data_IF_570376685387
#
_entry.id   IF_570376685387
#
_cell.length_a   1.000
_cell.length_b   1.000
_cell.length_c   1.000
_cell.angle_alpha   90.00
_cell.angle_beta   90.00
_cell.angle_gamma   90.00
#
_symmetry.space_group_name_H-M   'P 1'
#
loop_
_entity.id
_entity.type
_entity.pdbx_description
1 polymer ?
#
# COMPACT_ATOMS: atom_id res chain seq x y z
N UNK A 1 12.36 22.94 -3.78
CA UNK A 1 10.63 22.60 -3.49
C UNK A 1 10.49 22.00 -1.71
N UNK A 2 9.43 22.32 -0.83
CA UNK A 2 9.10 21.72 0.58
C UNK A 2 9.12 20.29 0.17
N UNK A 3 9.80 19.36 1.01
CA UNK A 3 9.89 18.06 0.85
C UNK A 3 8.10 17.80 1.39
N UNK A 4 7.30 16.54 0.45
CA UNK A 4 6.19 16.34 0.48
C UNK A 4 5.97 16.16 2.27
N UNK A 5 4.23 16.47 2.69
CA UNK A 5 4.26 15.77 3.82
C UNK A 5 3.53 14.78 3.88
N UNK A 6 3.84 13.39 4.20
CA UNK A 6 3.16 12.16 3.91
C UNK A 6 2.30 11.74 4.88
N UNK A 7 1.08 11.50 4.91
CA UNK A 7 0.13 10.58 6.22
C UNK A 7 0.21 9.27 6.46
N UNK A 8 0.54 8.74 7.46
CA UNK A 8 0.19 7.02 7.62
C UNK A 8 -1.19 7.34 8.38
N UNK A 9 -2.26 6.17 7.22
CA UNK A 9 -3.38 5.81 8.06
C UNK A 9 -3.05 5.21 9.32
N UNK A 10 -3.57 5.80 10.56
CA UNK A 10 -3.38 4.95 11.96
C UNK A 10 -4.75 4.58 12.68
N UNK A 11 -5.73 4.05 12.11
CA UNK A 11 -6.92 3.51 12.39
C UNK A 11 -6.88 2.03 13.07
N UNK A 12 -5.41 1.50 12.24
CA UNK A 12 -5.32 -0.19 12.37
C UNK A 12 -3.88 -0.31 11.69
N UNK A 13 -2.57 -1.30 12.12
CA UNK A 13 -2.24 -1.75 11.44
C UNK A 13 -0.55 -1.48 11.95
N UNK A 14 0.22 -1.11 10.97
CA UNK A 14 1.69 -1.63 11.50
C UNK A 14 2.01 0.11 11.10
N UNK A 15 1.49 0.93 11.74
CA UNK A 15 1.35 2.35 11.75
C UNK A 15 2.95 3.24 11.84
N UNK A 16 3.59 2.70 12.89
CA UNK A 16 4.85 3.39 13.59
C UNK A 16 6.67 2.77 12.72
N UNK A 17 6.11 1.76 12.08
CA UNK A 17 7.21 0.89 11.13
C UNK A 17 6.97 1.92 9.84
N UNK A 18 6.13 2.35 9.37
CA UNK A 18 6.21 3.43 7.97
C UNK A 18 6.53 4.53 8.23
N UNK A 19 6.01 5.13 9.67
CA UNK A 19 6.69 6.69 10.32
C UNK A 19 8.32 6.45 10.41
N UNK A 20 8.44 5.62 10.88
CA UNK A 20 9.86 5.28 10.83
C UNK A 20 10.91 5.21 10.04
N UNK A 21 10.32 4.74 8.93
CA UNK A 21 11.04 4.71 7.62
C UNK A 21 10.54 6.25 7.17
N UNK A 22 9.91 6.58 7.22
CA UNK A 22 9.44 7.92 6.61
C UNK A 22 10.37 8.68 6.95
N UNK A 23 11.03 9.15 8.46
CA UNK A 23 11.65 9.56 8.91
C UNK A 23 13.28 9.37 9.16
N UNK A 24 13.01 8.09 8.10
CA UNK A 24 14.93 8.15 8.06
C UNK A 24 14.75 8.73 6.64
N UNK A 25 14.10 8.99 5.86
CA UNK A 25 13.91 9.61 4.57
C UNK A 25 14.17 11.18 4.85
N UNK A 26 14.11 11.33 5.84
CA UNK A 26 13.88 13.02 6.28
C UNK A 26 12.60 13.79 5.99
N UNK A 27 11.44 12.58 5.54
CA UNK A 27 10.65 13.01 5.28
C UNK A 27 9.15 13.77 6.87
N UNK A 28 8.45 14.56 6.52
CA UNK A 28 7.41 14.93 8.04
C UNK A 28 6.14 14.14 7.59
N UNK A 29 6.02 12.76 8.35
CA UNK A 29 4.78 12.02 8.58
C UNK A 29 3.84 12.90 9.37
N UNK A 30 2.71 12.29 9.24
CA UNK A 30 1.55 12.67 10.33
C UNK A 30 0.15 11.25 10.15
N UNK A 31 0.50 10.81 11.43
CA UNK A 31 -0.44 9.80 11.43
C UNK A 31 -1.93 10.30 10.92
N UNK A 32 -2.51 9.50 10.19
CA UNK A 32 -4.24 10.26 9.92
C UNK A 32 -4.94 8.98 10.47
N UNK A 33 -5.63 10.05 11.24
CA UNK A 33 -6.95 9.37 11.92
C UNK A 33 -8.73 9.91 11.40
N UNK A 34 -8.32 11.29 11.42
CA UNK A 34 -9.14 12.24 10.76
C UNK A 34 -9.01 12.74 9.66
N UNK A 35 -10.37 12.98 9.27
CA UNK A 35 -10.51 14.28 8.35
C UNK A 35 -9.83 15.00 8.22
N UNK A 36 -9.63 16.25 9.59
CA UNK A 36 -8.31 17.46 9.57
C UNK A 36 -7.01 17.10 9.53
N UNK A 37 -6.33 15.29 10.13
CA UNK A 37 -5.43 15.11 9.45
C UNK A 37 -4.94 14.53 8.34
N UNK A 38 -6.02 14.13 7.32
CA UNK A 38 -6.13 14.30 5.96
C UNK A 38 -5.63 15.19 5.22
N UNK A 39 -6.27 16.00 5.48
CA UNK A 39 -6.83 17.26 5.01
C UNK A 39 -5.00 18.22 4.54
N UNK A 40 -4.22 17.72 5.77
CA UNK A 40 -2.46 18.55 6.37
C UNK A 40 -1.71 17.33 4.87
N UNK A 41 -2.30 16.51 4.54
CA UNK A 41 -0.71 15.64 3.96
C UNK A 41 -0.97 15.49 2.67
N UNK A 42 0.21 15.64 1.52
CA UNK A 42 0.28 15.19 0.28
C UNK A 42 0.22 14.14 -0.27
N UNK A 43 0.27 13.37 0.67
CA UNK A 43 0.07 11.76 -0.31
C UNK A 43 -0.10 10.91 1.16
N UNK A 44 -0.18 9.61 0.74
CA UNK A 44 -1.01 8.98 1.92
C UNK A 44 -0.64 7.03 1.66
N UNK A 45 0.60 6.77 3.11
CA UNK A 45 0.51 5.59 2.91
C UNK A 45 -0.71 4.41 3.83
N UNK A 46 -0.71 3.78 2.96
CA UNK A 46 -2.00 2.49 3.67
C UNK A 46 -1.55 1.38 4.23
N UNK A 47 -1.20 1.25 5.63
CA UNK A 47 -0.18 -0.27 6.05
C UNK A 47 -0.80 -1.10 5.93
N UNK A 48 0.20 -1.76 6.22
CA UNK A 48 -0.65 -3.43 6.36
C UNK A 48 -1.21 -3.60 7.90
N UNK A 49 -2.17 -4.96 7.84
CA UNK A 49 -2.99 -4.99 9.17
C UNK A 49 -4.24 -6.11 8.60
N UNK A 50 -5.21 -5.44 9.13
CA UNK A 50 -6.19 -6.31 8.88
C UNK A 50 -7.88 -5.66 7.82
N UNK A 51 -7.36 -6.17 6.63
CA UNK A 51 -8.73 -4.97 5.42
C UNK A 51 -9.50 -5.04 6.26
N UNK A 52 -10.92 -5.55 6.27
CA UNK A 52 -11.97 -6.04 6.75
C UNK A 52 -12.33 -5.28 8.03
N UNK A 53 -11.09 -5.08 9.03
CA UNK A 53 -11.00 -3.66 10.18
C UNK A 53 -10.64 -2.63 9.77
N UNK A 54 -10.14 -2.12 9.00
CA UNK A 54 -9.72 -1.12 8.32
C UNK A 54 -10.25 -0.54 7.50
N UNK A 55 -11.38 -1.15 6.54
CA UNK A 55 -12.84 -0.63 5.48
C UNK A 55 -13.83 -0.23 6.99
N UNK A 56 -14.08 -1.01 7.90
CA UNK A 56 -15.08 -0.84 8.89
C UNK A 56 -15.17 0.47 9.58
N UNK A 57 -13.61 0.61 9.93
CA UNK A 57 -12.82 1.55 10.78
C UNK A 57 -12.84 2.82 10.41
N UNK A 58 -12.71 3.12 8.96
CA UNK A 58 -13.11 4.19 7.47
C UNK A 58 -14.18 4.77 7.81
N UNK A 59 -14.92 3.46 7.63
CA UNK A 59 -16.82 4.19 7.60
C UNK A 59 -17.34 4.53 8.93
N UNK A 60 -16.61 4.23 10.42
CA UNK A 60 -17.12 4.57 11.59
C UNK A 60 -16.62 5.59 11.78
N UNK A 61 -15.65 5.95 11.60
CA UNK A 61 -14.50 7.81 11.60
C UNK A 61 -14.86 7.92 10.56
N UNK A 62 -16.17 8.09 9.89
CA UNK A 62 -16.60 9.07 8.78
C UNK A 62 -15.52 9.37 7.59
N UNK A 63 -13.97 8.70 7.79
CA UNK A 63 -13.25 9.05 6.79
C UNK A 63 -12.78 8.08 5.22
N UNK A 64 -13.73 7.22 5.33
CA UNK A 64 -14.41 6.92 4.15
C UNK A 64 -14.16 7.35 2.47
N UNK A 65 -15.64 8.40 2.90
CA UNK A 65 -15.72 9.16 1.44
C UNK A 65 -14.89 10.39 1.26
N UNK A 66 -14.64 10.82 2.08
CA UNK A 66 -13.27 12.22 2.06
C UNK A 66 -11.61 11.53 1.71
N UNK A 67 -11.17 9.94 1.93
CA UNK A 67 -10.43 9.72 1.13
C UNK A 67 -10.20 9.31 0.34
N UNK A 68 -11.49 8.98 -0.35
CA UNK A 68 -11.92 8.05 -1.88
C UNK A 68 -11.98 9.48 -2.84
N UNK A 69 -12.74 10.35 -2.02
CA UNK A 69 -12.45 11.85 -3.08
C UNK A 69 -10.97 12.09 -3.15
N UNK A 70 -10.06 12.56 -2.09
CA UNK A 70 -8.88 12.52 -2.80
C UNK A 70 -7.63 12.04 -3.37
N UNK A 71 -7.94 10.32 -3.08
CA UNK A 71 -7.70 9.62 -4.08
C UNK A 71 -8.13 9.62 -5.63
N UNK A 72 -9.50 9.67 -6.07
CA UNK A 72 -9.87 10.52 -6.96
C UNK A 72 -9.63 11.41 -7.94
N UNK A 73 -8.89 12.48 -6.94
CA UNK A 73 -8.37 13.66 -7.56
C UNK A 73 -6.78 13.85 -7.64
N UNK A 74 -6.20 12.49 -7.49
CA UNK A 74 -4.74 12.39 -7.66
C UNK A 74 -4.05 12.70 -6.37
N UNK A 75 -4.58 12.46 -5.47
CA UNK A 75 -3.29 11.96 -3.98
C UNK A 75 -2.83 10.44 -4.13
N UNK A 76 -1.46 10.99 -4.19
CA UNK A 76 -0.55 9.47 -4.12
C UNK A 76 -0.88 8.56 -3.01
N UNK A 77 -0.58 7.59 -3.61
CA UNK A 77 -1.11 6.46 -2.52
C UNK A 77 0.19 5.36 -2.61
N UNK A 78 0.49 5.01 -1.40
CA UNK A 78 1.17 3.64 -1.01
C UNK A 78 0.26 2.12 -0.49
N UNK A 79 -0.08 1.53 -0.89
CA UNK A 79 -0.60 0.30 0.08
C UNK A 79 0.35 -0.63 -0.01
N UNK A 80 0.78 -1.03 1.43
CA UNK A 80 1.57 -2.86 1.52
C UNK A 80 0.27 -3.48 2.04
N UNK A 81 0.26 -4.82 1.94
CA UNK A 81 -0.26 -5.73 2.18
C UNK A 81 -1.90 -5.22 2.25
N UNK A 82 -1.93 -5.45 3.62
CA UNK A 82 -3.74 -4.55 3.96
C UNK A 82 -3.91 -3.18 2.70
N UNK A 83 -3.00 -2.56 3.45
CA UNK A 83 -3.02 -1.46 2.06
C UNK A 83 -3.40 -1.94 0.84
N UNK A 84 -2.92 -2.62 -0.15
CA UNK A 84 -3.15 -3.47 -1.30
C UNK A 84 -4.72 -3.57 -1.34
N UNK A 85 -5.07 -4.42 -0.55
CA UNK A 85 -6.28 -4.55 -0.52
C UNK A 85 -7.19 -3.39 -0.75
N UNK A 86 -7.11 -2.93 0.06
CA UNK A 86 -7.79 -1.19 0.25
C UNK A 86 -7.70 -0.68 -1.04
N UNK A 87 -6.45 -0.52 -1.65
CA UNK A 87 -6.59 0.22 -3.08
C UNK A 87 -6.85 -0.18 -3.96
N UNK A 88 -7.42 -1.61 -3.73
CA UNK A 88 -7.64 -2.84 -5.23
C UNK A 88 -8.68 -2.40 -5.63
N UNK A 89 -9.04 -2.27 -7.16
CA UNK A 89 -11.22 -1.93 -7.43
C UNK A 89 -11.87 -3.21 -7.11
N UNK A 90 -10.99 -4.53 -7.08
CA UNK A 90 -11.75 -5.57 -6.06
C UNK A 90 -11.31 -6.16 -5.71
N UNK A 91 -12.28 -6.67 -4.34
CA UNK A 91 -11.53 -7.69 -3.44
C UNK A 91 -12.27 -9.08 -3.47
N UNK A 92 -11.61 -10.06 -3.64
CA UNK A 92 -11.55 -11.93 -3.83
C UNK A 92 -11.55 -12.50 -1.65
N UNK A 93 -12.74 -12.76 -1.98
CA UNK A 93 -12.83 -13.33 -0.14
C UNK A 93 -13.14 -12.08 0.72
N UNK A 94 -13.59 -11.21 0.25
CA UNK A 94 -13.93 -10.23 1.43
C UNK A 94 -15.45 -10.70 2.30
N UNK A 95 -15.38 -9.97 2.82
CA UNK A 95 -16.73 -9.13 3.53
C UNK A 95 -17.56 -8.69 2.54
N UNK A 96 -18.79 -9.52 2.35
CA UNK A 96 -20.10 -8.77 1.72
C UNK A 96 -20.39 -6.93 1.57
N UNK A 97 -19.85 -6.43 3.14
CA UNK A 97 -19.58 -4.94 3.40
C UNK A 97 -18.28 -4.28 3.43
N UNK A 98 -17.39 -5.21 2.72
CA UNK A 98 -15.76 -4.96 2.70
C UNK A 98 -15.99 -3.51 1.70
N UNK A 99 -15.23 -2.25 1.99
CA UNK A 99 -15.19 -1.41 0.78
C UNK A 99 -13.49 -1.61 0.84
N UNK A 100 -13.37 -0.77 -0.72
CA UNK A 100 -11.84 -0.67 -1.44
C UNK A 100 -12.07 0.74 -1.53
N UNK A 101 -10.99 1.34 -2.38
CA UNK A 101 -10.95 2.56 -2.67
C UNK A 101 -11.24 2.63 -4.44
N UNK A 102 -10.58 1.47 -4.69
CA UNK A 102 -10.64 1.40 -6.35
C UNK A 102 -9.47 2.44 -7.04
N UNK A 103 -8.39 2.66 -6.42
CA UNK A 103 -7.86 3.20 -6.70
C UNK A 103 -6.43 2.59 -7.73
N UNK A 104 -6.41 2.01 -7.64
CA UNK A 104 -5.56 0.47 -8.87
C UNK A 104 -6.59 -0.16 -9.36
N UNK A 105 -6.82 -0.58 -10.29
CA UNK A 105 -7.22 -1.63 -11.36
C UNK A 105 -6.41 -3.16 -11.47
N UNK A 106 -6.80 -3.47 -9.76
CA UNK A 106 -6.06 -4.97 -9.70
C UNK A 106 -7.66 -5.21 -8.60
N UNK A 107 -7.89 -6.67 -9.18
CA UNK A 107 -8.05 -7.88 -8.29
C UNK A 107 -7.69 -8.67 -7.38
N UNK A 108 -8.13 -8.25 -6.16
CA UNK A 108 -6.92 -8.78 -5.26
C UNK A 108 -7.81 -9.97 -4.27
N UNK A 109 -7.31 -11.26 -4.15
CA UNK A 109 -7.80 -12.43 -2.97
C UNK A 109 -6.89 -11.99 -1.59
N UNK A 110 -7.92 -12.20 -0.64
CA UNK A 110 -7.06 -11.75 0.69
C UNK A 110 -6.77 -13.28 1.19
N UNK A 111 -5.39 -13.27 1.97
CA UNK A 111 -4.94 -13.96 2.95
C UNK A 111 -4.24 -15.52 1.50
N UNK A 112 -4.60 -15.56 0.35
CA UNK A 112 -4.68 -16.14 -0.64
C UNK A 112 -2.93 -17.47 -0.89
N UNK A 113 -1.88 -16.31 -0.24
CA UNK A 113 -0.61 -16.87 -0.53
C UNK A 113 -0.34 -18.08 0.12
N UNK A 114 -0.95 -19.43 -0.37
CA UNK A 114 -1.49 -21.05 0.58
C UNK A 114 -1.15 -21.26 1.45
N UNK A 115 -1.51 -22.14 2.32
CA UNK A 115 -1.70 -23.76 2.95
C UNK A 115 -0.38 -23.75 3.92
N UNK A 116 0.82 -23.48 3.19
CA UNK A 116 2.08 -24.19 3.79
C UNK A 116 3.11 -22.26 3.98
N UNK A 117 2.79 -21.41 3.34
CA UNK A 117 3.43 -20.27 3.87
C UNK A 117 2.71 -19.27 4.84
N UNK A 118 2.86 -19.35 6.18
CA UNK A 118 2.10 -18.39 7.22
C UNK A 118 2.60 -17.13 6.74
N UNK A 119 3.48 -17.41 6.71
CA UNK A 119 4.94 -16.04 6.11
C UNK A 119 5.99 -16.66 5.67
N UNK A 120 6.39 -15.77 4.69
CA UNK A 120 7.70 -16.47 3.56
C UNK A 120 8.69 -15.05 3.33
N UNK A 121 10.25 -15.15 3.54
CA UNK A 121 11.01 -13.90 2.58
C UNK A 121 11.36 -14.44 1.27
N UNK A 122 11.72 -13.34 0.32
CA UNK A 122 12.61 -13.49 -0.86
C UNK A 122 12.83 -12.71 -1.17
N UNK A 123 14.52 -12.55 -1.71
CA UNK A 123 14.80 -11.16 -2.74
C UNK A 123 14.23 -11.24 -3.87
N UNK A 124 13.76 -9.63 -4.20
CA UNK A 124 12.98 -9.50 -5.44
C UNK A 124 13.62 -8.50 -6.27
N UNK A 125 14.02 -8.86 -7.41
CA UNK A 125 14.33 -7.42 -8.80
C UNK A 125 13.04 -6.73 -8.62
N UNK A 126 12.97 -5.32 -8.43
CA UNK A 126 12.06 -4.41 -8.98
C UNK A 126 12.18 -3.45 -9.74
N UNK A 127 11.16 -3.35 -10.86
CA UNK A 127 11.47 -2.19 -11.79
C UNK A 127 11.87 -0.95 -11.23
N UNK A 128 12.62 -0.23 -11.59
CA UNK A 128 12.94 1.44 -11.04
C UNK A 128 13.87 1.12 -9.88
N UNK A 129 14.27 -0.23 -9.33
CA UNK A 129 15.17 -0.32 -8.25
C UNK A 129 15.74 -1.27 -8.52
N UNK A 130 17.22 -1.16 -10.03
CA UNK A 130 18.00 -2.26 -10.74
C UNK A 130 19.08 -2.18 -9.89
N UNK A 131 19.46 -1.40 -9.16
CA UNK A 131 21.03 -1.58 -8.28
C UNK A 131 21.31 -3.02 -7.59
N UNK A 132 20.06 -3.64 -6.27
CA UNK A 132 20.28 -4.86 -6.25
C UNK A 132 18.10 -5.47 -5.59
N UNK A 133 18.45 -6.62 -5.90
CA UNK A 133 16.94 -6.96 -5.04
C UNK A 133 16.83 -5.99 -3.71
N UNK A 134 15.66 -6.23 -3.97
CA UNK A 134 14.46 -6.16 -1.99
C UNK A 134 14.42 -7.31 -1.38
N UNK A 135 15.09 -7.02 -0.20
CA UNK A 135 14.12 -8.13 0.26
C UNK A 135 12.79 -8.29 1.21
N UNK A 136 11.84 -8.88 0.47
CA UNK A 136 10.77 -9.37 0.47
C UNK A 136 10.11 -9.59 1.55
N UNK A 137 9.40 -9.33 2.65
CA UNK A 137 8.60 -9.89 4.12
C UNK A 137 7.17 -10.11 3.52
N UNK A 138 6.43 -11.07 3.11
CA UNK A 138 5.44 -12.02 3.07
C UNK A 138 4.60 -12.45 4.64
N UNK A 139 3.66 -11.94 4.71
CA UNK A 139 2.90 -12.16 5.87
C UNK A 139 1.20 -12.27 5.77
N UNK A 140 0.84 -13.63 5.90
CA UNK A 140 -0.63 -13.95 5.19
C UNK A 140 -0.68 -13.13 4.01
N UNK A 141 0.02 -12.80 3.15
CA UNK A 141 0.07 -12.02 1.81
C UNK A 141 -0.93 -12.03 0.70
N UNK A 142 -1.86 -11.26 0.77
CA UNK A 142 -2.48 -11.11 -0.39
C UNK A 142 -1.94 -11.42 -2.14
N UNK A 143 -3.17 -11.70 -2.75
CA UNK A 143 -2.27 -12.36 -4.05
C UNK A 143 -3.25 -11.30 -4.97
N UNK A 144 -3.02 -10.84 -6.28
CA UNK A 144 -3.34 -10.33 -7.40
C UNK A 144 -3.48 -11.64 -8.46
N UNK A 145 -5.18 -11.18 -9.09
CA UNK A 145 -5.80 -12.17 -10.00
C UNK A 145 -5.29 -11.97 -11.05
N UNK A 146 -5.81 -10.60 -11.04
CA UNK A 146 -5.95 -10.02 -12.49
C UNK A 146 -5.50 -8.83 -12.16
N UNK A 147 -4.84 -8.21 -13.27
CA UNK A 147 -4.41 -6.93 -13.50
C UNK A 147 -4.44 -6.26 -14.79
N UNK A 148 -5.50 -4.78 -14.46
CA UNK A 148 -6.25 -4.01 -15.45
C UNK A 148 -5.07 -3.66 -16.42
N UNK A 149 -6.02 -2.72 -17.46
CA UNK A 149 -5.18 -1.87 -18.40
C UNK A 149 -4.84 -0.67 -17.44
N UNK A 150 -3.06 -0.55 -17.88
CA UNK A 150 -2.81 1.02 -17.72
C UNK A 150 -1.83 0.62 -16.25
N UNK A 151 -1.76 -0.82 -15.62
CA UNK A 151 -1.26 -1.27 -14.40
C UNK A 151 -0.13 -1.70 -14.83
N UNK A 152 1.04 -0.99 -14.12
CA UNK A 152 2.72 -1.64 -14.39
C UNK A 152 2.41 -2.64 -13.35
N UNK A 153 3.23 -3.67 -13.48
CA UNK A 153 3.80 -4.81 -12.91
C UNK A 153 5.29 -4.76 -12.51
N UNK A 154 5.50 -4.10 -10.98
CA UNK A 154 7.11 -4.01 -11.25
C UNK A 154 7.92 -5.08 -10.51
N UNK A 155 6.86 -6.00 -9.58
CA UNK A 155 7.83 -6.94 -9.02
C UNK A 155 6.57 -8.18 -9.11
N UNK A 156 7.46 -9.83 -9.26
CA UNK A 156 6.50 -11.02 -9.25
C UNK A 156 7.36 -12.01 -8.87
N UNK A 157 7.16 -12.56 -8.27
CA UNK A 157 7.02 -14.17 -7.43
C UNK A 157 6.98 -14.87 -8.36
N UNK A 158 7.13 -16.36 -8.26
CA UNK A 158 7.30 -17.75 -8.73
C UNK A 158 5.89 -17.73 -9.63
N UNK A 159 6.33 -18.17 -10.99
CA UNK A 159 5.05 -18.31 -11.84
C UNK A 159 4.35 -17.04 -12.32
N UNK A 160 5.26 -15.97 -12.32
CA UNK A 160 4.81 -14.65 -12.68
C UNK A 160 3.95 -13.68 -11.90
N UNK A 161 3.56 -14.24 -10.55
CA UNK A 161 2.58 -13.41 -9.96
C UNK A 161 2.61 -12.40 -9.04
N UNK A 162 1.87 -11.23 -9.93
CA UNK A 162 2.50 -10.16 -9.52
C UNK A 162 2.34 -9.85 -7.48
N UNK A 163 3.15 -8.87 -7.28
CA UNK A 163 3.42 -8.72 -5.95
C UNK A 163 3.80 -7.19 -5.39
N UNK A 164 4.58 -6.80 -6.49
CA UNK A 164 4.14 -4.87 -6.30
C UNK A 164 3.56 -4.45 -8.04
N UNK A 165 3.03 -3.64 -7.62
CA UNK A 165 2.38 -3.18 -9.18
C UNK A 165 2.12 -1.55 -8.95
N UNK A 166 1.86 -0.32 -9.67
CA UNK A 166 1.76 0.77 -9.87
C UNK A 166 0.75 1.13 -10.98
N UNK A 167 -0.43 2.06 -10.68
CA UNK A 167 -1.17 3.00 -11.60
C UNK A 167 -0.84 4.44 -11.12
N UNK A 168 -0.67 4.99 -12.08
CA UNK A 168 -0.23 6.12 -12.48
C UNK A 168 0.32 6.86 -10.57
N UNK A 169 0.07 7.33 -9.90
CA UNK A 169 0.45 7.75 -8.14
C UNK A 169 0.11 6.60 -7.42
N UNK A 170 -0.56 5.97 -7.61
CA UNK A 170 -0.69 4.67 -7.00
C UNK A 170 0.50 3.67 -6.89
N UNK A 171 1.39 3.26 -5.58
CA UNK A 171 2.01 2.20 -5.22
C UNK A 171 1.07 1.49 -4.50
N UNK A 172 1.05 -0.13 -4.41
CA UNK A 172 1.02 -1.19 -3.89
C UNK A 172 1.94 -2.59 -4.08
N UNK A 173 2.21 -3.16 -2.47
CA UNK A 173 3.30 -4.38 -3.01
C UNK A 173 1.89 -4.90 -1.76
N UNK A 174 2.40 -6.52 -1.96
CA UNK A 174 1.30 -7.58 -1.02
C UNK A 174 2.43 -7.94 -0.12
N UNK A 175 4.13 -7.51 0.19
CA UNK A 175 4.41 -7.55 1.41
C UNK A 175 4.85 -6.53 1.99
N UNK A 176 5.32 -6.66 3.50
CA UNK A 176 5.95 -5.81 4.28
C UNK A 176 7.12 -4.97 3.97
N UNK A 177 7.72 -3.91 3.16
CA UNK A 177 8.39 -3.29 2.88
C UNK A 177 9.35 -2.78 4.72
N UNK A 178 8.28 -2.37 5.16
CA UNK A 178 8.96 -1.41 6.19
C UNK A 178 9.19 -2.49 7.49
N UNK A 179 9.18 -4.09 7.16
CA UNK A 179 10.07 -4.98 8.09
C UNK A 179 11.33 -5.02 7.41
N UNK A 180 11.74 -4.60 6.44
CA UNK A 180 12.96 -4.67 5.89
C UNK A 180 13.70 -3.16 6.52
N UNK A 181 15.15 -3.14 6.26
CA UNK A 181 16.19 -1.64 6.78
C UNK A 181 15.83 -1.12 5.03
N UNK A 182 15.72 -2.16 4.06
CA UNK A 182 15.59 -1.16 2.66
C UNK A 182 14.71 0.08 2.86
N UNK A 183 14.69 0.73 2.12
CA UNK A 183 13.43 2.25 1.80
C UNK A 183 13.48 2.50 0.81
N UNK A 184 14.30 1.48 0.19
CA UNK A 184 13.96 1.93 -1.50
C UNK A 184 12.62 2.28 -1.97
N UNK A 185 11.83 1.45 -1.67
CA UNK A 185 10.37 1.46 -1.78
C UNK A 185 9.72 2.38 -1.68
N UNK A 186 9.89 3.27 -0.24
CA UNK A 186 9.26 4.38 0.43
C UNK A 186 10.09 5.58 -0.62
N UNK A 187 11.47 5.39 -0.61
CA UNK A 187 12.16 6.64 -1.92
C UNK A 187 11.40 6.26 -3.23
N UNK A 188 11.07 5.43 -3.40
CA UNK A 188 9.99 5.25 -5.16
C UNK A 188 8.98 5.96 -5.28
N UNK A 189 8.30 5.71 -3.95
CA UNK A 189 6.75 6.36 -3.50
C UNK A 189 7.38 7.59 -3.47
N UNK A 190 8.18 8.34 -2.97
CA UNK A 190 8.20 9.95 -2.64
C UNK A 190 8.73 10.19 -3.60
N UNK A 191 9.67 9.76 -4.63
CA UNK A 191 10.14 9.99 -5.63
C UNK A 191 8.73 9.99 -6.95
N UNK A 192 8.37 9.73 -6.91
CA UNK A 192 6.89 9.37 -7.85
C UNK A 192 5.80 10.20 -7.54
N UNK A 193 5.83 10.87 -6.54
CA UNK A 193 5.09 12.35 -5.89
C UNK A 193 5.74 13.70 -6.29
N UNK A 194 6.97 13.47 -6.71
CA UNK A 194 7.46 15.11 -7.32
C UNK A 194 7.49 15.40 -8.72
N UNK A 195 6.46 14.22 -9.60
CA UNK A 195 6.60 14.01 -11.15
C UNK A 195 4.84 15.46 -11.54
#
# INVERSE_FOLDING_TARGET
MALPRIGVLALQGAVDLHIHALERLGVESVEVRRTEDLARVDGLVLPGGESSTISKLLVINELFEPLAERLNEGMPAFGTCAGMIMLASEILDGRDDQLSFGAIDISVRRNAFGRQIDSFETDLSVIGLPESPVHAVFIRAPVVERVGPGVEILAAVEEGRPVACRQGNVLVTSFHPELSPDLRLHELFIKGMAG
#
